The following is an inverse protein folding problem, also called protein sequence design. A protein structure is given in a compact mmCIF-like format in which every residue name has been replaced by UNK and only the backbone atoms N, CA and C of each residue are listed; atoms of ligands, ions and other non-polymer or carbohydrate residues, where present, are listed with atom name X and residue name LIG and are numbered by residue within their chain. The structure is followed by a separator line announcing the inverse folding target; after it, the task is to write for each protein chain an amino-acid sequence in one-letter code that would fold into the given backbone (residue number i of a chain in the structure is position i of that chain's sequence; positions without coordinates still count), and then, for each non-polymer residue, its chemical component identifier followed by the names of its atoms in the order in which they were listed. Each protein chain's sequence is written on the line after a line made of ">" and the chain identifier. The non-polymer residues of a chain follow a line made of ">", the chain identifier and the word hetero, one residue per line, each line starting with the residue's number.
data_IF_649329987136
#
_entry.id   IF_649329987136
#
_cell.length_a   1.000
_cell.length_b   1.000
_cell.length_c   1.000
_cell.angle_alpha   90.00
_cell.angle_beta   90.00
_cell.angle_gamma   90.00
#
_symmetry.space_group_name_H-M   'P 1'
#
loop_
_entity.id
_entity.type
_entity.pdbx_description
1 polymer ?
#
# COMPACT_ATOMS: atom_id res chain seq x y z
N UNK A 1 1.00 15.26 2.21
CA UNK A 1 -0.18 14.00 1.39
C UNK A 1 -1.52 14.53 2.38
N UNK A 2 -1.71 14.97 3.46
CA UNK A 2 -3.05 15.15 4.11
C UNK A 2 -3.12 16.75 3.95
N UNK A 3 -2.65 17.22 2.61
CA UNK A 3 -2.66 18.83 2.03
C UNK A 3 -4.09 18.19 0.74
N UNK A 4 -3.42 17.13 0.32
CA UNK A 4 -4.39 16.70 -1.17
C UNK A 4 -5.68 16.69 -1.07
N UNK A 5 -6.19 17.12 -2.18
CA UNK A 5 -7.62 17.04 -2.46
C UNK A 5 -8.08 16.15 -3.08
N UNK A 6 -8.97 15.58 -3.64
CA UNK A 6 -9.21 14.56 -4.87
C UNK A 6 -9.03 15.70 -6.16
N UNK A 7 -8.93 16.30 -6.45
CA UNK A 7 -8.79 17.73 -7.12
C UNK A 7 -6.61 17.65 -7.57
N UNK A 8 -6.34 17.83 -6.40
CA UNK A 8 -4.89 17.96 -6.79
C UNK A 8 -4.18 16.36 -6.04
N UNK A 9 -5.29 14.82 -6.44
CA UNK A 9 -4.54 14.17 -6.28
C UNK A 9 -2.97 13.99 -7.20
N UNK A 10 -2.31 13.40 -7.11
CA UNK A 10 -1.24 12.52 -7.85
C UNK A 10 -0.32 14.44 -7.72
N UNK A 11 -0.34 15.27 -7.14
CA UNK A 11 0.07 16.57 -7.39
C UNK A 11 1.74 16.23 -6.38
N UNK A 12 1.48 15.26 -5.28
CA UNK A 12 2.99 15.04 -4.37
C UNK A 12 3.77 14.01 -5.54
N UNK A 13 2.72 13.40 -5.61
CA UNK A 13 3.99 12.30 -6.58
C UNK A 13 4.62 12.58 -8.12
N UNK A 14 4.17 13.65 -8.42
CA UNK A 14 4.81 14.46 -9.28
C UNK A 14 5.97 15.11 -9.17
N UNK A 15 5.81 15.96 -8.18
CA UNK A 15 6.71 16.74 -7.34
C UNK A 15 7.81 15.59 -7.15
N UNK A 16 7.51 15.21 -6.78
CA UNK A 16 9.07 14.03 -6.53
C UNK A 16 9.40 13.31 -7.46
N UNK A 17 9.19 13.31 -8.41
CA UNK A 17 9.75 12.82 -9.35
C UNK A 17 10.37 13.78 -9.96
N UNK A 18 9.56 15.12 -10.36
CA UNK A 18 10.77 16.30 -10.90
C UNK A 18 11.80 16.49 -9.98
N UNK A 19 11.98 15.89 -8.43
CA UNK A 19 13.29 16.43 -7.17
C UNK A 19 13.93 15.13 -7.84
N UNK A 20 13.02 14.15 -8.25
CA UNK A 20 13.84 12.90 -8.16
C UNK A 20 15.08 12.82 -9.79
N UNK A 21 14.58 13.89 -10.75
CA UNK A 21 15.42 13.62 -12.33
C UNK A 21 16.05 14.84 -12.71
N UNK A 22 15.83 16.13 -11.98
CA UNK A 22 17.04 17.01 -12.25
C UNK A 22 16.76 18.33 -11.53
N UNK A 23 18.04 19.27 -11.08
CA UNK A 23 17.85 20.18 -9.88
C UNK A 23 18.84 21.31 -10.90
N UNK A 24 18.70 22.39 -10.42
CA UNK A 24 19.55 23.66 -10.94
C UNK A 24 20.98 23.59 -10.92
N UNK A 25 21.64 22.50 -10.22
CA UNK A 25 22.81 22.40 -10.26
C UNK A 25 23.23 20.97 -11.37
N UNK A 26 22.35 20.09 -11.70
CA UNK A 26 22.01 18.54 -12.08
C UNK A 26 21.07 18.54 -13.04
N UNK A 27 21.98 18.78 -14.34
CA UNK A 27 20.73 18.38 -14.99
C UNK A 27 19.93 16.64 -15.45
N UNK A 28 19.31 16.43 -15.92
CA UNK A 28 18.55 14.48 -16.38
C UNK A 28 19.68 14.27 -16.34
N UNK A 29 20.60 15.11 -17.82
CA UNK A 29 21.72 13.84 -18.40
C UNK A 29 23.11 13.80 -17.35
N UNK A 30 23.36 14.53 -17.16
CA UNK A 30 24.58 15.46 -15.33
C UNK A 30 23.73 13.82 -14.47
N UNK A 31 22.60 14.01 -13.70
CA UNK A 31 22.15 13.32 -13.14
C UNK A 31 22.62 11.84 -13.60
N UNK A 32 22.09 11.44 -14.52
CA UNK A 32 21.81 9.95 -14.91
C UNK A 32 23.65 9.32 -15.38
N UNK A 33 24.63 10.20 -15.91
CA UNK A 33 25.90 10.46 -15.72
C UNK A 33 26.79 9.41 -14.65
N UNK A 34 26.18 10.89 -13.72
CA UNK A 34 26.55 10.55 -12.03
C UNK A 34 26.03 9.47 -11.03
N UNK A 35 24.81 8.46 -11.51
CA UNK A 35 24.60 7.75 -11.40
C UNK A 35 25.00 6.51 -12.38
N UNK A 36 25.04 6.42 -12.84
CA UNK A 36 25.75 5.34 -13.94
C UNK A 36 27.04 4.93 -13.54
N UNK A 37 28.08 5.98 -13.33
CA UNK A 37 29.14 6.15 -12.92
C UNK A 37 29.31 5.56 -11.29
N UNK A 38 28.40 5.76 -10.28
CA UNK A 38 28.42 5.78 -8.90
C UNK A 38 27.88 4.44 -8.55
N UNK A 39 27.18 3.93 -10.06
CA UNK A 39 25.88 3.29 -9.28
C UNK A 39 25.08 3.14 -8.25
N UNK A 40 24.55 4.78 -8.41
CA UNK A 40 23.82 5.02 -7.07
C UNK A 40 22.38 5.05 -8.00
N UNK A 41 21.73 5.13 -7.39
CA UNK A 41 20.13 6.08 -7.70
C UNK A 41 19.35 6.47 -6.79
N UNK A 42 18.43 7.69 -7.15
CA UNK A 42 17.78 8.33 -6.50
C UNK A 42 16.26 7.97 -6.87
N UNK A 43 15.45 7.81 -6.27
CA UNK A 43 14.26 7.65 -6.24
C UNK A 43 13.01 8.00 -5.38
N UNK A 44 11.81 8.11 -5.32
CA UNK A 44 10.90 8.51 -4.60
C UNK A 44 9.77 7.13 -4.70
N UNK A 45 8.82 7.23 -3.23
CA UNK A 45 7.54 7.18 -3.27
C UNK A 45 6.48 7.88 -2.30
N UNK A 46 5.53 7.51 -2.75
CA UNK A 46 4.34 8.62 -2.17
C UNK A 46 3.03 7.36 -1.74
N UNK A 47 2.76 8.05 -0.70
CA UNK A 47 1.80 6.96 0.48
C UNK A 47 0.55 7.93 0.87
N UNK A 48 0.15 7.79 1.27
CA UNK A 48 -1.24 8.66 1.88
C UNK A 48 -0.78 9.11 3.38
N UNK A 49 -0.20 8.77 3.73
CA UNK A 49 0.81 9.28 5.44
C UNK A 49 1.85 10.47 5.38
N UNK A 50 2.51 10.45 4.15
CA UNK A 50 3.89 10.50 3.39
C UNK A 50 4.02 10.34 2.35
N UNK A 51 5.57 11.38 1.71
CA UNK A 51 6.46 10.91 0.75
C UNK A 51 7.99 10.95 0.67
N UNK A 52 8.48 10.12 0.28
CA UNK A 52 9.75 9.82 0.56
C UNK A 52 10.87 10.34 -0.64
N UNK A 53 11.95 11.07 -0.88
CA UNK A 53 12.53 11.09 -1.95
C UNK A 53 13.84 9.98 -0.80
N UNK A 54 14.00 9.25 -1.64
CA UNK A 54 15.28 8.19 -1.46
C UNK A 54 17.04 8.57 -2.39
N UNK A 55 17.82 8.30 -1.64
CA UNK A 55 19.22 7.93 -2.23
C UNK A 55 19.54 6.64 -2.05
N UNK A 56 20.30 5.99 -2.83
CA UNK A 56 21.01 4.37 -2.74
C UNK A 56 22.58 4.86 -3.88
N UNK A 57 23.31 4.36 -2.72
CA UNK A 57 24.54 4.45 -3.02
C UNK A 57 25.38 3.85 -2.28
N UNK A 58 26.62 3.32 -3.25
CA UNK A 58 27.69 2.55 -2.12
C UNK A 58 28.54 4.20 -1.73
N UNK A 59 29.34 3.52 0.02
CA UNK A 59 29.65 4.26 0.77
C UNK A 59 30.76 4.98 0.29
N UNK A 60 31.48 4.47 -0.75
CA UNK A 60 32.75 5.20 -1.62
C UNK A 60 32.24 6.17 -2.24
N UNK A 61 31.27 6.38 -2.88
CA UNK A 61 30.48 7.19 -3.11
C UNK A 61 29.24 8.46 -2.90
N UNK A 62 28.95 7.55 -1.99
CA UNK A 62 27.75 9.03 -1.40
C UNK A 62 27.97 10.46 -0.80
N UNK A 63 29.70 10.44 -0.27
CA UNK A 63 29.87 11.90 -0.78
C UNK A 63 29.94 12.85 -1.75
N UNK A 64 29.85 12.12 -3.02
CA UNK A 64 29.55 12.68 -4.18
C UNK A 64 28.55 12.36 -4.86
N UNK A 65 27.29 11.53 -4.34
CA UNK A 65 26.15 11.67 -4.47
C UNK A 65 25.32 12.73 -3.49
N UNK A 66 25.41 12.30 -2.60
CA UNK A 66 24.56 13.67 -1.51
C UNK A 66 24.65 14.28 -1.79
N UNK A 67 25.54 15.94 -2.55
CA UNK A 67 24.62 16.40 -3.10
C UNK A 67 23.75 17.18 -4.52
N UNK A 68 24.11 15.76 -4.69
CA UNK A 68 23.12 15.66 -6.08
C UNK A 68 21.92 15.46 -5.47
N UNK A 69 21.17 14.58 -4.47
CA UNK A 69 20.30 14.07 -3.78
C UNK A 69 19.84 15.59 -3.34
N UNK A 70 20.64 16.34 -2.50
CA UNK A 70 19.73 17.72 -1.65
C UNK A 70 19.70 18.54 -2.81
N UNK A 71 20.53 18.74 -3.94
CA UNK A 71 20.02 19.63 -4.73
C UNK A 71 19.04 19.09 -5.27
N UNK A 72 18.42 18.50 -5.45
CA UNK A 72 17.53 17.75 -6.18
C UNK A 72 15.76 17.83 -5.41
N UNK A 73 16.18 17.53 -4.17
CA UNK A 73 15.04 17.97 -3.13
C UNK A 73 14.89 19.63 -2.61
N UNK A 74 16.03 20.31 -2.73
CA UNK A 74 15.55 21.95 -2.42
C UNK A 74 15.55 22.72 -3.83
N UNK A 75 16.36 22.43 -5.16
CA UNK A 75 16.06 23.01 -6.10
C UNK A 75 15.90 22.23 -7.65
N UNK A 76 14.85 21.29 -7.41
CA UNK A 76 14.31 20.58 -8.40
C UNK A 76 13.77 21.64 -10.00
N UNK A 77 14.20 21.05 -10.99
CA UNK A 77 13.57 21.93 -12.19
C UNK A 77 12.48 21.90 -12.53
N UNK A 78 11.59 22.63 -13.74
CA UNK A 78 10.46 22.26 -14.15
C UNK A 78 10.39 22.77 -16.10
N UNK A 79 11.57 21.82 -16.63
CA UNK A 79 11.53 22.10 -17.94
C UNK A 79 10.06 21.85 -18.68
N UNK A 80 9.87 22.50 -20.00
CA UNK A 80 8.82 22.18 -20.62
C UNK A 80 8.91 20.81 -20.94
N UNK A 81 10.09 20.38 -21.63
CA UNK A 81 9.89 19.37 -22.27
C UNK A 81 10.13 18.00 -21.40
N UNK A 82 10.65 18.15 -19.72
CA UNK A 82 10.46 17.24 -19.38
C UNK A 82 9.18 16.99 -18.45
N UNK A 83 8.68 18.01 -17.95
CA UNK A 83 7.09 18.44 -18.10
C UNK A 83 6.06 17.48 -19.09
N UNK A 84 6.54 17.86 -20.08
CA UNK A 84 5.14 17.11 -21.47
C UNK A 84 6.07 15.53 -21.16
N UNK A 85 6.79 15.08 -21.10
CA UNK A 85 7.05 13.89 -21.06
C UNK A 85 6.76 13.14 -19.56
N UNK A 86 6.38 13.84 -18.46
CA UNK A 86 6.09 13.39 -17.67
C UNK A 86 4.53 13.18 -17.58
N UNK A 87 4.00 14.21 -18.12
CA UNK A 87 2.28 14.83 -18.02
C UNK A 87 2.16 13.11 -19.08
N UNK A 88 2.61 13.09 -20.35
CA UNK A 88 2.48 11.82 -21.09
C UNK A 88 2.69 10.50 -20.58
N UNK A 89 3.35 10.62 -19.94
CA UNK A 89 3.82 9.11 -18.75
C UNK A 89 2.71 9.14 -17.67
N UNK A 90 1.84 10.29 -17.02
CA UNK A 90 0.93 10.42 -16.18
C UNK A 90 -0.69 9.96 -16.71
N UNK A 91 -0.87 10.17 -18.18
CA UNK A 91 -1.92 9.77 -18.67
C UNK A 91 -1.72 8.57 -19.36
N UNK A 92 -0.54 7.39 -19.54
CA UNK A 92 -0.64 6.11 -20.02
C UNK A 92 -0.59 5.69 -18.85
N UNK A 93 -0.49 6.28 -17.70
CA UNK A 93 -0.86 5.31 -16.33
C UNK A 93 -2.04 5.14 -16.10
N UNK A 94 -2.88 6.50 -15.99
CA UNK A 94 -4.27 6.77 -16.25
C UNK A 94 -4.48 5.41 -16.93
N UNK A 95 -4.71 5.59 -18.41
CA UNK A 95 -5.23 4.59 -18.99
C UNK A 95 -4.79 3.69 -19.07
N UNK A 96 -3.80 3.02 -18.04
CA UNK A 96 -3.55 1.72 -17.78
C UNK A 96 -4.48 1.12 -16.69
N UNK A 97 -5.20 1.83 -15.81
CA UNK A 97 -5.89 2.06 -14.68
C UNK A 97 -7.07 1.20 -15.28
N UNK A 98 -7.72 1.63 -16.04
CA UNK A 98 -8.88 1.49 -16.95
C UNK A 98 -8.93 0.39 -17.83
N UNK A 99 -7.77 0.07 -18.46
CA UNK A 99 -7.20 -0.79 -19.31
C UNK A 99 -7.05 -2.16 -19.00
N UNK A 100 -6.79 -2.08 -17.35
CA UNK A 100 -6.69 -3.15 -16.54
C UNK A 100 -7.72 -3.35 -15.70
N UNK A 101 -8.16 -5.25 -15.94
CA UNK A 101 -10.17 -5.05 -14.74
C UNK A 101 -9.43 -4.36 -13.52
N UNK A 102 -8.28 -5.39 -13.00
CA UNK A 102 -8.78 -5.34 -11.81
C UNK A 102 -7.62 -4.25 -11.05
N UNK A 103 -7.22 -3.25 -11.54
CA UNK A 103 -6.63 -1.97 -11.45
C UNK A 103 -7.89 -0.72 -11.40
N UNK A 104 -8.96 -1.74 -12.14
CA UNK A 104 -9.87 -0.56 -12.70
C UNK A 104 -11.09 -0.99 -11.16
N UNK A 105 -11.00 -2.51 -10.89
CA UNK A 105 -11.93 -2.50 -9.62
C UNK A 105 -11.15 -2.41 -8.27
N UNK A 106 -9.95 -2.07 -8.48
CA UNK A 106 -9.18 -1.24 -6.96
C UNK A 106 -9.28 -0.25 -7.09
N UNK A 107 -9.39 0.40 -7.79
CA UNK A 107 -9.85 1.96 -8.17
C UNK A 107 -10.88 2.36 -7.80
N UNK A 108 -11.77 1.59 -8.53
CA UNK A 108 -13.38 1.29 -7.95
C UNK A 108 -13.53 1.40 -6.57
N UNK A 109 -13.42 0.56 -5.76
CA UNK A 109 -12.81 -0.05 -4.58
C UNK A 109 -12.63 1.32 -3.50
N UNK A 110 -11.44 1.86 -3.94
CA UNK A 110 -10.63 3.13 -3.44
C UNK A 110 -11.73 4.50 -3.06
N UNK A 111 -12.30 4.49 -4.47
CA UNK A 111 -13.48 5.79 -4.82
C UNK A 111 -14.84 5.32 -3.78
N UNK A 112 -14.98 4.79 -3.88
CA UNK A 112 -16.32 4.31 -3.02
C UNK A 112 -16.07 4.09 -1.27
N UNK A 113 -15.19 3.63 -1.07
CA UNK A 113 -14.68 3.23 0.26
C UNK A 113 -14.77 4.68 1.10
N UNK A 114 -13.82 5.34 0.04
CA UNK A 114 -13.24 6.96 0.98
C UNK A 114 -13.80 8.06 0.34
N UNK A 115 -15.37 7.90 -0.50
CA UNK A 115 -15.86 9.00 -0.71
C UNK A 115 -15.96 10.52 0.67
N UNK A 116 -15.83 11.31 0.19
CA UNK A 116 -15.67 12.40 1.39
C UNK A 116 -14.77 11.91 2.60
N UNK A 117 -13.76 11.38 2.35
CA UNK A 117 -13.11 10.75 3.36
C UNK A 117 -11.48 11.80 3.11
N UNK A 118 -10.97 11.69 4.12
CA UNK A 118 -9.42 12.42 3.99
C UNK A 118 -9.06 11.66 3.33
N UNK A 119 -8.96 10.26 2.36
CA UNK A 119 -8.24 9.38 1.73
C UNK A 119 -8.95 9.36 0.40
N UNK A 120 -9.70 9.99 0.38
CA UNK A 120 -10.51 10.35 -1.05
C UNK A 120 -9.32 10.35 -2.18
N UNK A 121 -8.25 11.70 -1.46
CA UNK A 121 -7.47 12.13 -2.83
C UNK A 121 -6.37 10.50 -2.85
N UNK A 122 -6.02 10.86 -4.18
CA UNK A 122 -5.55 9.44 -4.53
C UNK A 122 -3.60 9.90 -4.73
N UNK A 123 -2.58 9.29 -4.59
CA UNK A 123 -1.41 9.48 -4.65
C UNK A 123 -1.10 9.52 -6.13
N UNK A 124 -2.01 9.04 -6.95
CA UNK A 124 -1.35 9.22 -8.70
C UNK A 124 -2.72 10.00 -8.78
N UNK A 125 -2.27 10.37 -10.47
CA UNK A 125 -3.34 11.56 -10.92
C UNK A 125 -4.38 10.61 -11.84
N UNK A 126 -5.08 11.48 -11.36
CA UNK A 126 -6.80 10.75 -11.85
C UNK A 126 -7.05 11.93 -12.96
N UNK A 127 -8.04 10.96 -13.38
CA UNK A 127 -8.46 11.84 -14.85
C UNK A 127 -9.17 13.19 -14.94
N UNK A 128 -10.00 13.38 -13.54
CA UNK A 128 -10.18 15.04 -12.72
C UNK A 128 -8.37 15.85 -12.24
N UNK A 129 -7.40 14.95 -11.77
CA UNK A 129 -6.70 16.05 -11.25
C UNK A 129 -5.91 16.64 -11.96
N UNK A 130 -5.56 15.47 -13.20
CA UNK A 130 -3.97 15.93 -13.91
C UNK A 130 -4.69 16.93 -14.70
N UNK A 131 -5.47 17.45 -14.54
CA UNK A 131 -5.63 19.35 -15.20
C UNK A 131 -5.29 20.34 -14.39
N UNK A 132 -4.90 20.01 -13.26
CA UNK A 132 -4.45 20.77 -12.19
C UNK A 132 -3.13 20.04 -11.76
N UNK A 133 -2.22 19.80 -12.58
CA UNK A 133 -0.86 19.09 -12.41
C UNK A 133 0.13 20.17 -13.46
N UNK A 134 0.05 21.49 -13.00
CA UNK A 134 0.85 22.27 -13.90
C UNK A 134 2.41 22.66 -13.15
N UNK A 135 2.65 23.14 -14.20
CA UNK A 135 4.00 23.86 -13.83
C UNK A 135 4.22 25.18 -12.38
N UNK A 136 3.52 25.57 -12.99
CA UNK A 136 2.98 27.05 -11.26
C UNK A 136 2.71 25.80 -10.45
N UNK A 137 1.52 25.33 -10.56
CA UNK A 137 1.14 24.06 -9.24
C UNK A 137 2.10 23.44 -8.61
N UNK A 138 3.13 22.77 -9.32
CA UNK A 138 4.06 22.20 -8.60
C UNK A 138 5.48 22.59 -8.44
N UNK A 139 5.08 24.15 -8.77
CA UNK A 139 6.49 25.06 -7.94
C UNK A 139 5.92 25.75 -6.78
N UNK A 140 4.44 25.89 -6.78
CA UNK A 140 3.98 26.34 -5.43
C UNK A 140 3.99 25.25 -4.26
N UNK A 141 3.52 24.29 -4.79
CA UNK A 141 3.25 22.96 -3.85
C UNK A 141 4.92 23.04 -3.92
N UNK A 142 5.83 22.94 -3.96
CA UNK A 142 7.16 22.63 -3.41
C UNK A 142 8.03 23.73 -2.28
N UNK A 143 7.44 25.27 -2.97
CA UNK A 143 7.46 26.20 -2.03
C UNK A 143 6.98 26.07 -0.92
N UNK A 144 5.65 25.41 -0.62
CA UNK A 144 4.97 24.95 0.26
C UNK A 144 5.58 24.01 1.29
N UNK A 145 5.87 22.99 0.50
CA UNK A 145 6.81 21.89 1.29
C UNK A 145 7.77 22.29 2.27
N UNK A 146 8.64 23.23 1.25
CA UNK A 146 9.59 23.49 1.76
C UNK A 146 9.62 24.30 2.88
N UNK A 147 8.04 25.06 3.20
CA UNK A 147 8.30 26.03 4.08
C UNK A 147 7.39 25.14 5.25
N UNK A 148 6.46 24.48 5.07
CA UNK A 148 5.62 24.22 6.01
C UNK A 148 5.69 22.56 6.00
N UNK A 149 6.53 22.04 5.64
CA UNK A 149 6.81 20.39 5.54
C UNK A 149 7.71 19.86 6.75
N UNK A 150 6.86 18.76 7.71
CA UNK A 150 7.87 18.12 8.37
C UNK A 150 8.65 16.96 7.93
N UNK A 151 9.71 17.45 8.29
CA UNK A 151 10.90 16.10 7.88
C UNK A 151 11.31 15.50 8.56
N UNK A 152 11.79 14.16 7.93
CA UNK A 152 12.96 13.32 8.97
C UNK A 152 13.80 12.84 7.89
N UNK A 153 15.04 12.65 8.23
CA UNK A 153 16.12 12.35 7.50
C UNK A 153 16.95 10.81 8.37
N UNK A 154 15.96 9.87 7.50
CA UNK A 154 16.60 8.44 8.11
C UNK A 154 18.17 8.28 7.09
N UNK A 155 19.22 7.76 7.52
CA UNK A 155 20.50 7.20 7.26
C UNK A 155 20.70 6.00 7.48
N UNK A 156 21.25 4.82 6.81
CA UNK A 156 22.02 3.72 7.08
C UNK A 156 23.04 3.22 6.66
N UNK A 157 23.95 2.99 6.63
CA UNK A 157 25.13 2.70 6.04
C UNK A 157 26.70 3.08 6.89
N UNK A 158 27.87 2.62 5.96
CA UNK A 158 29.00 3.17 6.51
C UNK A 158 29.60 4.40 5.95
N UNK A 159 28.64 5.68 7.15
CA UNK A 159 28.80 7.10 6.62
C UNK A 159 29.47 7.80 7.90
N UNK A 160 30.56 8.58 7.25
CA UNK A 160 31.08 10.05 7.79
C UNK A 160 29.92 10.75 8.58
N UNK A 161 29.34 11.03 9.55
CA UNK A 161 28.28 11.53 10.72
C UNK A 161 29.11 12.69 10.77
N UNK A 162 30.24 13.24 10.68
CA UNK A 162 30.58 14.45 10.69
C UNK A 162 30.05 15.22 9.56
N UNK A 163 30.47 14.64 8.29
CA UNK A 163 30.50 15.32 7.02
C UNK A 163 29.04 15.02 6.64
N UNK A 164 28.03 14.53 7.08
CA UNK A 164 26.85 14.61 6.78
C UNK A 164 26.03 15.00 7.79
N UNK A 165 26.42 15.65 8.93
CA UNK A 165 25.46 16.18 9.79
C UNK A 165 25.79 18.31 9.31
N UNK A 166 27.38 18.44 8.82
CA UNK A 166 27.53 19.21 8.36
C UNK A 166 27.68 19.95 7.06
N UNK A 167 26.79 19.16 6.26
CA UNK A 167 26.38 18.76 4.91
C UNK A 167 24.97 19.32 5.35
N UNK A 168 23.72 18.44 6.02
CA UNK A 168 22.69 18.41 6.37
C UNK A 168 21.99 20.19 7.08
N UNK A 169 23.04 20.25 7.74
CA UNK A 169 22.91 21.68 8.40
C UNK A 169 23.89 23.07 7.36
N UNK A 170 24.52 22.65 6.24
CA UNK A 170 25.00 23.62 5.44
C UNK A 170 23.79 23.81 4.18
N UNK A 171 22.86 23.13 4.39
CA UNK A 171 21.80 22.89 3.35
C UNK A 171 20.48 23.11 3.62
N UNK A 172 19.54 21.15 4.11
CA UNK A 172 18.32 21.20 4.58
C UNK A 172 18.21 22.46 5.77
N UNK A 173 18.97 22.39 7.03
CA UNK A 173 18.91 22.68 8.21
C UNK A 173 19.46 24.58 7.90
N UNK A 174 18.75 25.10 6.83
CA UNK A 174 18.71 26.37 6.52
C UNK A 174 17.65 26.78 5.77
N UNK A 175 16.95 25.86 6.17
CA UNK A 175 15.09 26.09 5.90
C UNK A 175 14.44 27.08 6.76
N UNK A 176 13.67 27.82 6.79
CA UNK A 176 12.89 28.15 7.61
C UNK A 176 11.34 28.03 7.67
N UNK A 177 11.19 27.33 8.54
CA UNK A 177 10.03 26.42 9.14
C UNK A 177 9.26 27.83 9.38
N UNK A 178 7.51 27.46 8.73
CA UNK A 178 6.82 27.95 9.93
C UNK A 178 6.66 27.55 10.87
N UNK A 179 6.60 28.40 12.00
CA UNK A 179 6.17 28.21 13.90
C UNK A 179 4.88 27.37 13.49
N UNK A 180 3.76 27.33 12.72
CA UNK A 180 2.64 26.18 12.75
C UNK A 180 2.71 25.19 12.45
N UNK A 181 2.75 24.63 13.97
CA UNK A 181 2.55 23.20 14.21
C UNK A 181 1.65 22.53 13.38
N UNK A 182 1.89 21.68 12.34
CA UNK A 182 1.31 20.99 11.13
C UNK A 182 0.69 19.78 12.36
N UNK A 183 -0.06 20.11 12.42
CA UNK A 183 -1.30 19.12 13.25
C UNK A 183 -1.58 18.09 12.52
N UNK A 184 -1.34 16.95 12.38
CA UNK A 184 -1.21 15.52 11.56
C UNK A 184 -3.02 15.49 11.46
N UNK A 185 -3.79 15.49 10.42
CA UNK A 185 -5.38 15.36 10.03
C UNK A 185 -5.45 14.18 11.45
N UNK A 186 -6.44 14.50 12.11
CA UNK A 186 -6.95 13.25 12.76
C UNK A 186 -7.70 11.85 11.33
N UNK A 187 -7.39 11.17 11.03
CA UNK A 187 -8.07 10.33 10.16
C UNK A 187 -8.89 8.98 11.01
N UNK A 188 -10.33 9.34 10.83
CA UNK A 188 -10.91 8.50 11.20
C UNK A 188 -11.83 7.39 10.47
N UNK A 189 -11.54 6.64 11.20
CA UNK A 189 -11.99 4.77 10.79
C UNK A 189 -12.67 4.84 9.47
N UNK A 190 -13.38 4.28 8.74
CA UNK A 190 -13.83 4.31 7.44
C UNK A 190 -15.51 3.42 7.93
N UNK A 191 -16.60 3.74 7.73
CA UNK A 191 -17.58 2.49 7.54
C UNK A 191 -17.96 2.44 6.67
N UNK A 192 -18.07 0.95 6.78
CA UNK A 192 -18.46 -0.28 5.53
C UNK A 192 -19.85 -0.64 5.79
N UNK A 193 -20.70 -0.15 4.80
CA UNK A 193 -22.36 -0.83 4.98
C UNK A 193 -22.53 -1.27 4.06
N UNK A 194 -23.63 -2.47 3.98
CA UNK A 194 -24.16 -3.89 3.53
C UNK A 194 -24.71 -2.84 2.38
N UNK A 195 -24.41 -3.39 1.57
CA UNK A 195 -24.70 -2.57 -0.03
C UNK A 195 -25.14 -3.51 -1.32
N UNK A 196 -26.52 -3.59 -1.95
CA UNK A 196 -26.06 -4.38 -2.94
C UNK A 196 -24.63 -4.44 -3.58
N UNK A 197 -24.37 -5.55 -4.35
CA UNK A 197 -22.85 -5.81 -5.23
C UNK A 197 -22.93 -4.79 -6.44
N UNK A 198 -21.47 -4.15 -6.05
CA UNK A 198 -20.98 -3.42 -7.16
C UNK A 198 -20.63 -4.38 -8.55
N UNK A 199 -21.12 -4.33 -9.25
CA UNK A 199 -20.61 -4.93 -10.55
C UNK A 199 -20.01 -4.09 -11.87
N UNK A 200 -18.51 -4.14 -12.19
CA UNK A 200 -18.70 -3.34 -13.27
C UNK A 200 -18.40 -4.41 -14.70
N UNK A 201 -18.28 -4.05 -15.90
CA UNK A 201 -18.39 -4.37 -16.97
C UNK A 201 -16.87 -4.14 -17.51
N UNK A 202 -16.38 -4.93 -18.37
CA UNK A 202 -14.82 -4.50 -18.80
C UNK A 202 -14.67 -5.35 -19.90
N UNK A 203 -14.17 -5.52 -20.88
CA UNK A 203 -14.12 -6.43 -22.62
C UNK A 203 -13.01 -7.52 -22.01
N UNK A 204 -11.73 -6.86 -21.13
CA UNK A 204 -10.25 -7.45 -20.79
C UNK A 204 -10.98 -8.56 -19.68
N UNK A 205 -12.18 -8.73 -19.15
CA UNK A 205 -12.72 -9.48 -18.56
C UNK A 205 -13.71 -10.61 -18.73
N UNK A 206 -13.70 -10.50 -19.96
CA UNK A 206 -14.73 -11.78 -21.01
C UNK A 206 -13.90 -13.12 -20.24
N UNK A 207 -15.11 -13.80 -20.09
CA UNK A 207 -15.20 -15.10 -19.56
C UNK A 207 -14.36 -15.13 -18.32
N UNK A 208 -14.46 -14.21 -17.29
CA UNK A 208 -13.28 -14.48 -16.00
C UNK A 208 -14.12 -13.00 -14.99
N UNK A 209 -14.07 -13.60 -14.04
CA UNK A 209 -14.37 -12.55 -13.17
C UNK A 209 -13.32 -12.35 -12.18
N UNK A 210 -12.96 -10.97 -11.54
CA UNK A 210 -12.62 -10.16 -10.63
C UNK A 210 -13.41 -10.05 -9.15
N UNK A 211 -13.17 -10.68 -8.46
CA UNK A 211 -14.33 -10.40 -6.78
C UNK A 211 -13.96 -10.08 -5.83
N UNK A 212 -13.89 -9.03 -4.83
CA UNK A 212 -13.79 -8.45 -3.97
C UNK A 212 -14.66 -8.51 -2.95
N UNK A 213 -14.79 -8.95 -2.06
CA UNK A 213 -15.45 -8.52 -0.74
C UNK A 213 -14.77 -7.67 0.58
N UNK A 214 -15.07 -6.43 0.29
CA UNK A 214 -14.45 -5.53 1.94
C UNK A 214 -14.88 -5.66 2.90
N UNK A 215 -14.85 -5.17 4.40
CA UNK A 215 -14.79 -5.41 5.28
C UNK A 215 -14.22 -4.30 6.45
N UNK A 216 -15.01 -3.47 6.87
CA UNK A 216 -14.13 -2.42 7.74
C UNK A 216 -13.05 -3.19 8.96
N UNK A 217 -11.67 -2.91 8.91
CA UNK A 217 -10.79 -3.37 9.60
C UNK A 217 -10.04 -2.84 11.20
N UNK A 218 -9.29 -3.11 12.25
CA UNK A 218 -8.45 -2.06 12.79
C UNK A 218 -7.72 -1.85 12.12
N UNK A 219 -7.61 -1.13 12.78
CA UNK A 219 -6.29 0.40 12.70
C UNK A 219 -5.28 0.05 12.83
N UNK A 220 -3.87 0.07 11.79
CA UNK A 220 -2.68 -0.55 12.34
C UNK A 220 -1.66 -0.03 13.46
N UNK A 221 -2.62 1.03 14.51
CA UNK A 221 -2.34 1.33 15.68
C UNK A 221 -3.39 0.21 16.83
N UNK A 222 -4.34 0.23 16.32
CA UNK A 222 -5.20 -0.50 17.12
C UNK A 222 -4.40 -2.20 17.60
N UNK A 223 -5.08 -2.97 18.44
CA UNK A 223 -4.24 -3.97 19.44
C UNK A 223 -5.10 -5.30 18.49
N UNK A 224 -6.14 -5.07 18.16
CA UNK A 224 -6.60 -6.06 16.76
C UNK A 224 -5.83 -5.87 15.61
N UNK A 225 -5.16 -5.54 15.37
CA UNK A 225 -4.46 -5.32 14.08
C UNK A 225 -3.51 -6.73 13.57
N UNK A 226 -2.69 -6.78 14.88
CA UNK A 226 -1.66 -8.06 14.33
C UNK A 226 -2.24 -9.32 14.22
N UNK A 227 -3.35 -9.67 15.63
CA UNK A 227 -4.09 -11.04 15.09
C UNK A 227 -4.94 -10.86 13.79
N UNK A 228 -5.42 -10.09 13.12
CA UNK A 228 -6.14 -9.81 11.87
C UNK A 228 -5.04 -9.97 11.00
N UNK A 229 -3.72 -9.54 11.03
CA UNK A 229 -2.15 -9.99 10.00
C UNK A 229 -2.58 -11.46 10.05
N UNK A 230 -2.56 -11.80 11.20
CA UNK A 230 -2.01 -13.61 11.55
C UNK A 230 -3.26 -14.31 10.71
N UNK A 231 -4.79 -13.77 11.02
CA UNK A 231 -6.06 -14.35 10.98
C UNK A 231 -5.83 -14.61 9.11
N UNK A 232 -5.63 -13.56 8.55
CA UNK A 232 -5.52 -13.37 6.92
C UNK A 232 -4.81 -14.16 5.89
N UNK A 233 -3.56 -14.40 7.04
CA UNK A 233 -2.45 -15.31 6.26
C UNK A 233 -3.09 -16.75 6.69
N UNK A 234 -3.52 -17.19 7.48
CA UNK A 234 -4.28 -18.61 7.58
C UNK A 234 -5.38 -18.83 6.73
N UNK A 235 -5.88 -17.74 6.92
CA UNK A 235 -7.45 -17.68 6.02
C UNK A 235 -7.09 -17.76 4.43
N UNK A 236 -6.08 -17.01 4.19
CA UNK A 236 -5.71 -17.02 2.65
C UNK A 236 -5.46 -18.72 2.08
N UNK A 237 -4.42 -19.50 3.13
CA UNK A 237 -4.36 -21.03 2.76
C UNK A 237 -5.22 -21.49 3.11
N UNK A 238 -6.75 -21.41 3.78
CA UNK A 238 -7.95 -22.52 3.63
C UNK A 238 -8.60 -21.78 2.30
N UNK A 239 -8.45 -20.58 2.22
CA UNK A 239 -8.86 -20.25 0.74
C UNK A 239 -8.64 -20.79 -0.55
N UNK A 240 -6.79 -21.01 -0.29
CA UNK A 240 -6.50 -21.65 -1.45
C UNK A 240 -6.59 -23.45 -1.56
N UNK A 241 -6.81 -23.75 -0.41
CA UNK A 241 -6.96 -25.15 -0.26
C UNK A 241 -8.07 -25.35 -0.35
N UNK A 242 -9.63 -24.86 0.08
CA UNK A 242 -10.41 -25.21 -0.25
C UNK A 242 -11.33 -24.45 -1.56
N UNK A 243 -11.15 -22.84 -2.32
CA UNK A 243 -11.12 -22.54 -3.35
C UNK A 243 -10.83 -22.94 -4.54
N UNK A 244 -9.15 -22.91 -4.27
CA UNK A 244 -8.67 -23.23 -5.79
C UNK A 244 -8.38 -24.67 -6.04
N UNK A 245 -8.09 -25.32 -4.65
CA UNK A 245 -7.66 -26.61 -5.39
C UNK A 245 -8.61 -27.93 -5.40
N UNK A 246 -9.65 -27.26 -4.36
CA UNK A 246 -10.87 -28.33 -4.23
C UNK A 246 -11.43 -28.02 -5.21
N UNK A 247 -12.28 -26.68 -5.63
CA UNK A 247 -13.48 -26.24 -5.77
C UNK A 247 -13.07 -25.77 -7.50
N UNK A 248 -11.31 -25.39 -7.45
CA UNK A 248 -10.95 -24.63 -9.27
C UNK A 248 -11.74 -23.65 -9.29
N UNK A 249 -12.37 -22.82 -8.26
CA UNK A 249 -13.11 -22.03 -8.50
C UNK A 249 -12.32 -20.52 -9.22
N UNK A 250 -11.24 -20.01 -8.65
CA UNK A 250 -10.18 -18.91 -9.45
C UNK A 250 -8.93 -19.49 -9.47
N UNK A 251 -7.70 -18.69 -9.64
CA UNK A 251 -6.70 -18.78 -9.57
C UNK A 251 -5.57 -18.40 -8.74
N UNK A 252 -6.38 -17.37 -7.90
CA UNK A 252 -5.58 -16.86 -6.52
C UNK A 252 -6.27 -16.19 -5.79
N UNK A 253 -6.91 -17.40 -4.92
CA UNK A 253 -7.68 -16.74 -3.55
C UNK A 253 -6.86 -15.74 -2.88
N UNK A 254 -7.14 -14.41 -2.02
CA UNK A 254 -5.95 -14.17 -0.88
C UNK A 254 -7.08 -13.30 -0.28
N UNK A 255 -6.83 -12.93 1.35
CA UNK A 255 -7.40 -12.24 2.41
C UNK A 255 -6.54 -11.84 3.10
N UNK A 256 -6.62 -10.49 3.21
CA UNK A 256 -5.77 -9.79 3.95
C UNK A 256 -6.25 -8.47 4.89
N UNK A 257 -5.48 -7.43 5.53
CA UNK A 257 -6.03 -6.23 5.89
C UNK A 257 -4.70 -5.30 5.76
N UNK A 258 -5.68 -4.17 5.66
CA UNK A 258 -4.91 -3.05 4.68
C UNK A 258 -4.18 -2.03 6.13
N UNK A 259 -2.73 -2.09 6.06
CA UNK A 259 -1.74 -1.56 7.18
C UNK A 259 -2.26 -0.11 6.98
N UNK A 260 -3.39 0.85 7.54
CA UNK A 260 -3.37 2.57 7.50
C UNK A 260 -4.08 2.98 8.79
N UNK A 261 -4.27 3.96 8.74
CA UNK A 261 -5.14 4.97 9.96
C UNK A 261 -6.64 4.32 9.98
N UNK A 262 -7.24 4.29 8.19
CA UNK A 262 -8.77 3.72 7.82
C UNK A 262 -8.20 2.71 7.40
N UNK A 263 -8.02 1.83 7.97
CA UNK A 263 -8.26 0.43 6.76
C UNK A 263 -9.45 0.18 6.69
N UNK A 264 -9.14 -1.33 5.74
CA UNK A 264 -10.18 -2.14 5.59
C UNK A 264 -9.25 -3.48 5.23
N UNK A 265 -10.28 -4.39 5.37
CA UNK A 265 -9.86 -6.00 5.04
C UNK A 265 -10.68 -6.29 3.46
N UNK A 266 -9.92 -7.51 2.74
CA UNK A 266 -10.48 -7.83 1.79
C UNK A 266 -10.09 -9.17 1.59
N UNK A 267 -11.30 -9.97 1.40
CA UNK A 267 -11.50 -11.04 0.71
C UNK A 267 -11.43 -11.22 -0.87
N UNK A 268 -10.53 -11.74 -1.67
CA UNK A 268 -10.31 -11.39 -2.84
C UNK A 268 -10.11 -12.88 -4.05
N UNK A 269 -10.99 -12.87 -4.95
CA UNK A 269 -10.57 -13.62 -5.87
C UNK A 269 -10.18 -13.16 -7.17
N UNK A 270 -9.30 -13.82 -7.66
CA UNK A 270 -8.89 -13.65 -8.84
C UNK A 270 -8.68 -14.80 -10.13
N UNK A 271 -9.44 -13.82 -11.58
CA UNK A 271 -9.72 -14.67 -12.60
C UNK A 271 -10.72 -16.42 -11.87
N UNK A 272 -11.90 -15.62 -11.67
CA UNK A 272 -13.04 -16.53 -11.33
C UNK A 272 -13.62 -17.16 -12.39
N UNK A 273 -13.78 -18.50 -12.65
CA UNK A 273 -14.04 -19.10 -13.39
C UNK A 273 -15.34 -19.86 -13.37
N UNK A 274 -16.10 -19.96 -12.22
CA UNK A 274 -16.96 -20.79 -11.30
C UNK A 274 -17.90 -19.26 -10.81
N UNK A 275 -18.64 -18.88 -11.73
CA UNK A 275 -19.59 -17.30 -11.27
C UNK A 275 -20.89 -17.96 -10.49
N UNK A 276 -20.71 -19.12 -10.53
CA UNK A 276 -21.76 -19.32 -9.81
C UNK A 276 -22.39 -20.12 -8.09
N UNK A 277 -20.74 -20.94 -7.59
CA UNK A 277 -20.37 -21.41 -6.62
C UNK A 277 -19.62 -20.71 -5.77
N UNK A 278 -18.99 -19.22 -6.57
CA UNK A 278 -18.03 -18.56 -5.91
C UNK A 278 -18.17 -18.27 -4.19
N UNK A 279 -19.35 -17.44 -4.05
CA UNK A 279 -19.60 -17.36 -2.41
C UNK A 279 -19.69 -18.19 -1.72
N UNK A 280 -20.62 -19.30 -2.13
CA UNK A 280 -20.72 -20.61 -1.56
C UNK A 280 -19.51 -21.38 -0.68
N UNK A 281 -18.74 -20.93 -1.17
CA UNK A 281 -17.02 -21.93 -1.61
C UNK A 281 -16.39 -21.34 -0.35
N UNK A 282 -16.95 -19.36 -0.43
CA UNK A 282 -15.94 -18.31 -0.02
C UNK A 282 -16.42 -18.86 1.70
N UNK A 283 -17.94 -18.96 2.03
CA UNK A 283 -18.82 -18.79 2.70
C UNK A 283 -18.54 -20.34 3.41
N UNK A 284 -17.73 -21.13 2.86
CA UNK A 284 -17.58 -22.68 3.61
C UNK A 284 -16.08 -22.32 3.98
N UNK A 285 -15.20 -21.89 3.26
CA UNK A 285 -13.83 -21.41 3.71
C UNK A 285 -13.89 -20.70 5.01
N UNK A 286 -14.87 -19.70 5.16
CA UNK A 286 -14.79 -19.30 6.65
C UNK A 286 -15.49 -19.74 7.29
N UNK A 287 -16.37 -20.72 7.13
CA UNK A 287 -17.09 -21.67 8.09
C UNK A 287 -16.10 -22.74 9.05
N UNK A 288 -15.20 -22.86 7.98
CA UNK A 288 -13.98 -23.53 8.35
C UNK A 288 -12.92 -23.23 9.40
N UNK A 289 -12.55 -21.74 8.78
CA UNK A 289 -11.44 -20.83 9.80
C UNK A 289 -12.11 -20.58 11.22
N UNK A 290 -13.78 -19.78 11.07
CA UNK A 290 -14.32 -20.02 11.95
C UNK A 290 -14.39 -21.02 13.13
N UNK A 291 -14.17 -21.84 12.77
CA UNK A 291 -14.78 -23.40 13.69
C UNK A 291 -13.38 -23.75 14.12
N UNK A 292 -12.35 -23.06 13.82
CA UNK A 292 -10.78 -23.61 14.58
C UNK A 292 -10.20 -24.62 13.40
N UNK A 293 -10.82 -24.87 11.89
CA UNK A 293 -10.66 -25.84 11.20
C UNK A 293 -9.58 -25.76 9.96
N UNK A 294 -8.18 -25.55 9.93
CA UNK A 294 -7.17 -25.72 9.36
C UNK A 294 -7.86 -26.16 7.87
N UNK A 295 -7.81 -26.39 6.61
CA UNK A 295 -7.99 -27.15 5.23
C UNK A 295 -6.10 -27.25 5.05
N UNK A 296 -5.68 -28.44 5.83
CA UNK A 296 -4.42 -28.83 5.37
C UNK A 296 -4.33 -29.23 3.64
N UNK A 297 -5.26 -30.07 3.32
CA UNK A 297 -5.18 -31.54 2.35
C UNK A 297 -6.43 -31.16 1.58
N UNK A 298 -6.48 -31.48 0.70
CA UNK A 298 -7.53 -32.36 -0.03
C UNK A 298 -7.19 -33.70 -0.48
N UNK A 299 -7.57 -34.60 0.19
CA UNK A 299 -7.63 -36.23 0.27
C UNK A 299 -8.44 -36.37 -2.04
N UNK A 300 -7.63 -37.67 -2.43
CA UNK A 300 -8.36 -37.79 -3.61
C UNK A 300 -9.72 -38.39 -3.32
N UNK A 301 -10.24 -38.54 -2.19
CA UNK A 301 -11.78 -38.91 -1.67
C UNK A 301 -12.63 -37.90 -1.62
N UNK A 302 -12.10 -36.71 -2.07
CA UNK A 302 -12.15 -34.98 -1.89
C UNK A 302 -12.63 -34.93 -0.34
N UNK A 303 -12.35 -35.54 0.54
CA UNK A 303 -12.20 -35.57 2.26
C UNK A 303 -10.87 -34.07 2.03
N UNK A 304 -11.13 -33.36 3.54
CA UNK A 304 -10.45 -32.82 4.23
C UNK A 304 -9.14 -33.72 5.38
N UNK A 305 -8.28 -32.86 5.37
CA UNK A 305 -7.37 -33.11 6.21
C UNK A 305 -7.23 -31.86 7.03
N UNK A 306 -7.73 -31.72 8.45
CA UNK A 306 -7.53 -30.49 9.38
C UNK A 306 -6.76 -30.50 10.62
N UNK A 307 -5.97 -29.18 10.02
CA UNK A 307 -5.86 -28.94 11.57
C UNK A 307 -5.99 -27.79 12.44
N UNK A 308 -5.95 -27.23 13.92
CA UNK A 308 -5.97 -26.26 14.51
C UNK A 308 -5.54 -25.25 14.12
N UNK A 309 -6.12 -23.85 14.47
CA UNK A 309 -4.99 -22.61 14.06
C UNK A 309 -3.70 -22.70 15.15
N UNK A 310 -4.01 -23.27 16.85
CA UNK A 310 -3.58 -23.57 17.86
C UNK A 310 -1.99 -24.46 17.33
N UNK A 311 -2.00 -25.42 16.62
CA UNK A 311 -1.18 -25.98 16.09
C UNK A 311 -0.48 -26.04 14.45
N UNK A 312 -0.80 -24.44 13.98
CA UNK A 312 0.09 -23.72 13.09
C UNK A 312 0.43 -22.74 13.50
N UNK A 313 0.03 -21.98 14.58
CA UNK A 313 0.63 -20.53 15.25
C UNK A 313 1.74 -20.58 15.11
N UNK A 314 2.91 -21.21 15.55
CA UNK A 314 4.12 -20.66 15.74
C UNK A 314 4.69 -20.69 14.31
N UNK A 315 4.33 -21.35 13.37
CA UNK A 315 4.79 -21.55 11.78
C UNK A 315 4.44 -20.13 11.52
N UNK A 316 3.29 -19.47 11.61
CA UNK A 316 2.91 -18.26 10.99
C UNK A 316 3.74 -17.40 11.85
N UNK A 317 3.67 -17.37 12.99
CA UNK A 317 4.34 -16.14 13.42
C UNK A 317 6.07 -16.21 12.97
N UNK A 318 6.24 -17.55 12.65
CA UNK A 318 7.93 -17.04 12.55
C UNK A 318 8.01 -16.79 10.66
N UNK A 319 7.03 -17.27 10.03
CA UNK A 319 6.89 -16.84 8.44
C UNK A 319 7.23 -15.53 8.59
N UNK A 320 6.29 -14.52 9.31
CA UNK A 320 6.27 -13.21 9.67
C UNK A 320 7.10 -12.28 10.57
N UNK A 321 7.80 -13.00 11.03
CA UNK A 321 9.05 -12.54 11.62
C UNK A 321 10.44 -12.63 10.97
N UNK A 322 10.52 -13.56 10.21
CA UNK A 322 11.68 -14.39 9.32
C UNK A 322 11.30 -13.20 8.43
N UNK A 323 10.19 -12.93 7.72
CA UNK A 323 10.16 -12.04 6.55
C UNK A 323 10.57 -10.39 7.51
N UNK A 324 10.10 -9.61 8.18
CA UNK A 324 10.29 -8.43 8.96
C UNK A 324 11.91 -8.64 9.02
N UNK A 325 12.61 -9.92 9.19
CA UNK A 325 14.52 -9.35 9.58
C UNK A 325 15.08 -9.46 7.96
N UNK A 326 14.23 -10.22 7.53
CA UNK A 326 14.92 -10.66 6.01
C UNK A 326 14.73 -9.02 5.15
N UNK A 327 13.46 -8.28 5.49
CA UNK A 327 13.45 -6.87 4.41
C UNK A 327 14.40 -5.65 5.60
N UNK A 328 14.90 -6.28 6.31
CA UNK A 328 15.66 -5.37 7.53
C UNK A 328 17.61 -5.70 6.91
N UNK A 329 17.77 -6.55 6.14
CA UNK A 329 18.88 -7.17 6.10
C UNK A 329 19.92 -5.98 4.96
N UNK A 330 19.18 -5.16 4.31
CA UNK A 330 20.02 -4.56 3.45
C UNK A 330 19.90 -2.89 4.27
N UNK A 331 20.99 -1.97 3.94
CA UNK A 331 20.91 -0.46 4.28
C UNK A 331 19.42 0.54 3.96
N UNK A 332 19.15 0.13 2.66
CA UNK A 332 17.74 -0.11 2.12
C UNK A 332 16.50 -0.15 2.54
N UNK A 333 16.45 -1.31 3.06
CA UNK A 333 15.48 -1.97 3.32
C UNK A 333 15.39 -1.40 5.07
N UNK A 334 16.50 -1.11 6.13
CA UNK A 334 16.19 -0.51 7.03
C UNK A 334 15.74 0.93 7.20
N UNK A 335 16.68 1.84 6.08
CA UNK A 335 16.04 3.28 6.15
C UNK A 335 14.57 3.24 5.59
N UNK A 336 14.12 2.21 4.47
CA UNK A 336 12.41 2.02 4.21
C UNK A 336 11.48 1.40 5.74
N UNK A 337 12.21 0.95 6.36
CA UNK A 337 11.04 0.94 7.73
C UNK A 337 11.29 1.84 8.31
N UNK A 338 12.37 2.31 9.19
CA UNK A 338 12.32 3.42 9.80
C UNK A 338 11.82 4.49 9.49
N UNK A 339 11.92 5.28 7.99
CA UNK A 339 11.44 6.13 7.64
C UNK A 339 10.10 5.63 7.04
N UNK A 340 9.52 4.60 7.12
CA UNK A 340 7.85 3.98 7.05
C UNK A 340 7.40 4.42 8.75
N UNK A 341 7.34 3.96 10.26
CA UNK A 341 7.60 4.30 11.06
C UNK A 341 7.63 5.69 11.40
N UNK A 342 8.76 6.17 10.87
CA UNK A 342 8.73 7.78 11.55
C UNK A 342 7.65 8.77 10.46
N UNK A 343 6.83 8.65 9.64
CA UNK A 343 5.95 8.94 9.01
C UNK A 343 4.58 8.27 9.57
N UNK A 344 4.70 7.38 9.66
CA UNK A 344 3.23 6.57 9.87
C UNK A 344 2.98 7.07 11.38
N UNK A 345 4.15 6.49 11.95
CA UNK A 345 3.69 6.52 13.56
C UNK A 345 4.42 7.67 14.48
N UNK A 346 5.52 8.31 14.36
CA UNK A 346 5.98 8.98 14.97
C UNK A 346 6.94 8.47 15.97
N UNK A 347 7.33 7.09 15.36
CA UNK A 347 7.79 6.01 16.34
C UNK A 347 8.58 5.26 15.39
N UNK A 348 10.17 5.11 15.98
CA UNK A 348 10.87 4.44 14.91
C UNK A 348 11.38 3.17 15.36
N UNK A 349 10.88 2.82 16.67
CA UNK A 349 10.83 1.64 16.98
C UNK A 349 9.25 0.50 16.70
N UNK A 350 8.23 0.97 16.15
CA UNK A 350 6.94 0.57 15.64
C UNK A 350 7.09 -0.94 15.24
N UNK A 351 7.87 -1.19 14.46
CA UNK A 351 7.97 -3.06 13.87
C UNK A 351 8.80 -3.58 14.84
N UNK A 352 9.63 -3.08 15.90
CA UNK A 352 10.25 -3.84 16.95
C UNK A 352 8.63 -4.06 17.99
N UNK A 353 8.05 -3.08 18.42
CA UNK A 353 6.79 -3.60 19.32
C UNK A 353 5.33 -4.47 18.16
N UNK A 354 5.63 -4.22 17.36
CA UNK A 354 4.93 -5.03 16.25
C UNK A 354 5.58 -6.81 16.43
N UNK A 355 6.82 -6.88 16.56
CA UNK A 355 7.46 -8.10 16.36
C UNK A 355 7.01 -8.82 17.90
N UNK A 356 6.85 -8.02 18.68
CA UNK A 356 6.50 -8.96 20.41
C UNK A 356 5.03 -8.70 20.27
N UNK A 357 4.61 -8.41 19.81
CA UNK A 357 2.63 -8.65 19.71
C UNK A 357 2.80 -9.81 19.03
N UNK A 358 3.34 -9.73 17.50
CA UNK A 358 3.27 -11.12 17.04
C UNK A 358 3.40 -12.45 18.17
N UNK A 359 4.38 -12.24 19.06
CA UNK A 359 5.17 -13.63 19.92
C UNK A 359 4.08 -14.10 20.54
N UNK A 360 3.06 -13.00 21.28
CA UNK A 360 2.36 -12.65 22.18
C UNK A 360 0.80 -12.85 21.56
N UNK A 361 0.57 -12.96 20.49
CA UNK A 361 -0.77 -13.55 19.94
C UNK A 361 -1.21 -14.64 20.01
N UNK A 362 -2.17 -15.31 20.78
CA UNK A 362 -2.63 -16.43 20.67
C UNK A 362 -3.64 -16.88 19.89
N UNK A 363 -3.84 -17.81 19.51
CA UNK A 363 -4.77 -18.51 18.78
C UNK A 363 -5.97 -18.19 18.90
N UNK A 364 -6.57 -17.89 20.18
CA UNK A 364 -8.08 -17.51 20.77
C UNK A 364 -7.87 -16.16 20.18
N UNK A 365 -7.54 -15.10 20.29
CA UNK A 365 -7.37 -13.75 19.88
C UNK A 365 -7.63 -14.05 18.01
N UNK A 366 -6.86 -14.41 17.58
CA UNK A 366 -6.93 -15.05 16.00
C UNK A 366 -8.60 -15.58 15.60
N UNK A 367 -8.59 -16.47 15.95
CA UNK A 367 -10.04 -16.94 16.39
C UNK A 367 -11.23 -15.75 16.53
N UNK A 368 -10.73 -15.25 17.65
CA UNK A 368 -12.04 -14.26 18.22
C UNK A 368 -11.79 -12.83 17.00
N UNK A 369 -10.69 -12.50 16.45
CA UNK A 369 -10.88 -11.60 15.55
C UNK A 369 -11.44 -11.68 14.32
N UNK A 370 -10.79 -13.02 13.74
CA UNK A 370 -11.16 -13.47 12.36
C UNK A 370 -13.09 -13.44 12.72
N UNK A 371 -13.79 -14.10 13.70
CA UNK A 371 -14.98 -14.15 13.80
C UNK A 371 -15.95 -12.44 13.61
N UNK A 372 -15.20 -11.51 14.44
CA UNK A 372 -15.43 -10.21 14.13
C UNK A 372 -15.29 -9.59 13.30
N UNK A 373 -14.68 -9.63 12.61
CA UNK A 373 -14.16 -8.74 10.89
C UNK A 373 -14.51 -9.70 9.51
N UNK A 374 -14.18 -10.81 9.41
CA UNK A 374 -14.89 -11.54 8.56
C UNK A 374 -15.80 -12.24 8.53
N UNK A 375 -16.75 -12.63 9.53
CA UNK A 375 -18.07 -12.71 9.56
C UNK A 375 -18.82 -12.15 10.06
N UNK A 376 -18.61 -11.54 11.46
CA UNK A 376 -20.08 -10.24 11.91
C UNK A 376 -19.84 -8.80 11.35
N UNK A 377 -18.80 -8.52 10.47
CA UNK A 377 -18.60 -7.42 10.61
C UNK A 377 -19.42 -6.67 9.36
N UNK A 378 -20.16 -5.60 9.14
CA UNK A 378 -20.74 -5.79 7.51
C UNK A 378 -19.89 -5.72 6.36
N UNK A 379 -20.35 -5.89 5.28
CA UNK A 379 -19.12 -6.30 4.14
C UNK A 379 -19.87 -5.39 2.90
N UNK A 380 -19.27 -4.88 1.72
CA UNK A 380 -19.77 -5.15 0.79
C UNK A 380 -19.10 -5.83 -0.83
N UNK A 381 -19.65 -6.13 -1.24
CA UNK A 381 -19.20 -6.72 -2.84
C UNK A 381 -19.15 -5.92 -4.02
N UNK A 382 -17.62 -6.20 -4.53
CA UNK A 382 -17.34 -5.38 -5.69
C UNK A 382 -16.91 -6.63 -6.77
N UNK A 383 -17.61 -6.48 -8.19
CA UNK A 383 -17.07 -7.22 -8.89
C UNK A 383 -16.68 -6.56 -10.45
N UNK A 384 -15.76 -7.36 -10.95
CA UNK A 384 -15.40 -6.91 -12.47
C UNK A 384 -15.39 -7.69 -13.36
N UNK A 385 -16.34 -8.40 -14.33
CA UNK A 385 -16.45 -9.32 -15.12
C UNK A 385 -16.93 -8.77 -16.80
N UNK A 386 -17.11 -10.04 -17.84
CA UNK A 386 -17.25 -9.29 -19.09
C UNK A 386 -18.83 -8.79 -19.09
N UNK A 387 -19.02 -8.64 -20.52
CA UNK A 387 -20.56 -7.99 -20.29
C UNK A 387 -21.56 -9.24 -20.05
N UNK A 388 -21.46 -10.31 -21.04
CA UNK A 388 -22.77 -10.91 -20.78
C UNK A 388 -22.67 -11.99 -19.74
N UNK A 389 -21.74 -11.62 -18.37
CA UNK A 389 -21.18 -12.91 -16.97
C UNK A 389 -22.10 -12.22 -16.62
N UNK A 390 -22.92 -13.04 -15.78
CA UNK A 390 -24.34 -12.86 -14.20
C UNK A 390 -23.46 -13.61 -13.16
N UNK A 391 -22.90 -13.14 -11.97
CA UNK A 391 -22.45 -13.52 -10.76
C UNK A 391 -23.90 -13.31 -9.92
N UNK A 392 -23.20 -14.74 -9.06
CA UNK A 392 -24.77 -15.01 -8.33
C UNK A 392 -23.78 -15.02 -6.89
N UNK A 393 -23.88 -14.19 -6.05
CA UNK A 393 -23.26 -13.47 -4.94
C UNK A 393 -24.36 -14.18 -3.81
N UNK A 394 -25.06 -15.23 -3.65
CA UNK A 394 -25.97 -15.93 -2.82
C UNK A 394 -26.78 -15.05 -2.19
N UNK A 395 -27.95 -15.12 -1.48
CA UNK A 395 -28.59 -14.89 -0.72
C UNK A 395 -27.98 -13.56 0.13
N UNK A 396 -27.96 -12.41 0.19
CA UNK A 396 -27.32 -11.73 1.00
C UNK A 396 -28.13 -11.89 2.08
N UNK A 397 -27.60 -12.39 3.67
CA UNK A 397 -28.43 -12.62 4.86
C UNK A 397 -29.08 -11.20 5.20
N UNK A 398 -29.86 -10.82 5.27
CA UNK A 398 -30.65 -9.50 5.48
C UNK A 398 -30.58 -8.86 6.96
#
# INVERSE_FOLDING_TARGET
>A
VEKLTPETSGMETTLFSFMADSSKKFSYKKRTEISYNTNSSIGYFSKLSGSALYLNAMDKHFEKTLPVFLDGFLNPTFKQDEYENTMNSLRQRIQGIFNDPESFLAYTISNELYKGHPYEAKTFATPDSIKNITIENLKNYHKELLANGNFSVVVSGKINSDFLIKKLNSTIGKLKFSNEETTRKNVQPISIQKNAPVTLRHSSAEGTAYITKVFASPANTEPDFIPCVLAGNIYTDILFNVVREHYGICYSPQSYVIGSKAPYGIEHLFKVSDFSNFEKTMKEARNYMANDKIVEKTNADGSYEFSTVEQNLEGYKNSYINQTYQSQQTSAGLVSILGYNLIQFNDIDYDLKQLEQIKQTTAQEILRVFKKYWVENPSAWFAITGENTTLNFGEQEQ
#
